data_IF_374776361318
#
_entry.id   IF_374776361318
#
_cell.length_a   1.000
_cell.length_b   1.000
_cell.length_c   1.000
_cell.angle_alpha   90.00
_cell.angle_beta   90.00
_cell.angle_gamma   90.00
#
_symmetry.space_group_name_H-M   'P 1'
#
loop_
_entity.id
_entity.type
_entity.pdbx_description
1 polymer ?
#
# COMPACT_ATOMS: atom_id res chain seq x y z
N UNK A 1 7.58 29.38 12.85
CA UNK A 1 9.12 29.18 13.05
C UNK A 1 8.93 27.81 13.62
N UNK A 2 9.07 26.67 13.32
CA UNK A 2 8.99 25.30 14.06
C UNK A 2 10.10 25.33 14.82
N UNK A 3 9.83 24.74 15.99
CA UNK A 3 10.29 24.99 17.23
C UNK A 3 11.65 23.70 17.07
N UNK A 4 12.75 23.89 16.93
CA UNK A 4 14.01 23.00 16.37
C UNK A 4 14.02 21.76 17.82
N UNK A 5 13.57 21.64 19.07
CA UNK A 5 13.48 20.89 20.27
C UNK A 5 12.65 19.82 20.30
N UNK A 6 11.02 20.17 19.05
CA UNK A 6 10.43 19.15 18.68
C UNK A 6 11.14 17.69 18.39
N UNK A 7 12.15 16.76 19.30
CA UNK A 7 12.45 15.50 18.96
C UNK A 7 11.11 14.82 18.82
N UNK A 8 10.86 14.10 17.80
CA UNK A 8 9.85 12.96 17.22
C UNK A 8 9.95 11.96 18.96
N UNK A 9 8.59 12.02 19.74
CA UNK A 9 8.33 11.12 20.76
C UNK A 9 8.68 10.45 20.24
N UNK A 10 9.63 9.44 21.37
CA UNK A 10 10.55 8.47 21.28
C UNK A 10 9.30 6.78 21.65
N UNK A 11 7.72 7.30 22.07
CA UNK A 11 7.24 6.83 22.42
C UNK A 11 6.47 5.89 21.01
N UNK A 12 6.49 6.81 19.67
CA UNK A 12 5.97 6.22 18.66
C UNK A 12 7.15 5.70 17.46
N UNK A 13 7.01 4.47 17.51
CA UNK A 13 7.93 3.55 16.47
C UNK A 13 7.86 4.60 15.45
N UNK A 14 9.41 5.00 14.79
CA UNK A 14 9.86 5.72 13.97
C UNK A 14 9.24 4.84 12.64
N UNK A 15 8.25 5.19 11.76
CA UNK A 15 8.29 4.84 10.27
C UNK A 15 9.41 5.00 9.71
N UNK A 16 9.93 4.10 8.82
CA UNK A 16 10.91 3.94 7.64
C UNK A 16 10.49 5.02 6.53
N UNK A 17 11.43 5.46 5.66
CA UNK A 17 11.14 5.91 4.52
C UNK A 17 10.16 5.52 3.37
N UNK A 18 10.39 3.82 3.37
CA UNK A 18 9.39 2.82 2.54
C UNK A 18 8.30 3.36 3.09
N UNK A 19 7.98 2.96 4.32
CA UNK A 19 6.64 2.95 4.85
C UNK A 19 5.69 4.18 4.90
N UNK A 20 6.83 5.39 4.97
CA UNK A 20 5.71 7.03 5.20
C UNK A 20 5.63 7.00 3.33
N UNK A 21 6.66 6.53 2.21
CA UNK A 21 6.35 6.46 0.97
C UNK A 21 4.77 5.66 0.48
N UNK A 22 4.58 5.03 1.12
CA UNK A 22 3.71 3.56 1.04
C UNK A 22 2.67 4.30 1.47
N UNK A 23 2.30 5.11 1.96
CA UNK A 23 1.34 5.90 3.12
C UNK A 23 1.04 6.57 2.37
N UNK A 24 2.25 7.63 1.62
CA UNK A 24 1.72 8.65 0.99
C UNK A 24 1.32 8.55 -0.27
N UNK A 25 2.17 7.41 -1.10
CA UNK A 25 1.38 6.91 -2.06
C UNK A 25 -0.42 6.18 -1.90
N UNK A 26 -0.54 5.64 -0.78
CA UNK A 26 -1.79 4.86 -0.54
C UNK A 26 -2.75 6.03 -0.48
N UNK A 27 -2.26 6.85 -0.11
CA UNK A 27 -3.36 7.74 0.53
C UNK A 27 -4.39 8.69 -1.09
N UNK A 28 -3.50 8.60 -2.64
CA UNK A 28 -3.81 9.03 -3.25
C UNK A 28 -4.86 7.81 -4.17
N UNK A 29 -5.04 6.95 -3.69
CA UNK A 29 -5.73 5.89 -3.87
C UNK A 29 -7.34 6.01 -3.54
N UNK A 30 -8.12 6.08 -4.55
CA UNK A 30 -9.72 6.33 -3.57
C UNK A 30 -10.64 4.67 -3.53
N UNK A 31 -11.65 5.25 -2.61
CA UNK A 31 -12.18 3.55 -2.40
C UNK A 31 -13.27 3.62 -3.78
N UNK A 32 -12.94 2.36 -4.55
CA UNK A 32 -13.49 2.30 -5.90
C UNK A 32 -12.75 2.37 -7.36
N UNK A 33 -11.38 3.19 -6.86
CA UNK A 33 -10.35 3.53 -7.77
C UNK A 33 -10.08 1.90 -8.45
N UNK A 34 -9.65 1.53 -9.97
CA UNK A 34 -9.22 0.67 -10.78
C UNK A 34 -7.64 1.13 -11.09
N UNK A 35 -6.42 0.55 -9.97
CA UNK A 35 -5.31 0.93 -10.58
C UNK A 35 -4.41 -0.49 -10.81
N UNK A 36 -3.44 -0.31 -11.74
CA UNK A 36 -1.97 -0.82 -11.41
C UNK A 36 -1.19 -0.89 -10.69
N UNK A 37 -0.81 -2.11 -10.19
CA UNK A 37 0.27 -2.25 -8.90
C UNK A 37 1.34 -2.99 -9.73
N UNK A 38 2.85 -2.75 -9.44
CA UNK A 38 3.62 -3.16 -9.37
C UNK A 38 4.49 -4.23 -8.44
N UNK A 39 5.28 -4.65 -8.22
CA UNK A 39 6.25 -4.81 -7.33
C UNK A 39 6.90 -3.98 -5.93
N UNK A 40 6.71 -4.14 -4.52
CA UNK A 40 7.41 -3.13 -3.73
C UNK A 40 6.57 -1.79 -3.02
N UNK A 41 7.17 -0.74 -2.62
CA UNK A 41 6.01 0.53 -2.50
C UNK A 41 5.21 0.30 -3.13
N UNK A 42 4.76 0.02 -4.44
CA UNK A 42 3.44 0.40 -5.07
C UNK A 42 2.77 -0.80 -4.59
N UNK A 43 2.61 -2.23 -4.21
CA UNK A 43 2.40 -3.00 -3.87
C UNK A 43 1.94 -2.83 -2.45
N UNK A 44 2.59 -2.26 -1.73
CA UNK A 44 2.37 -2.31 -0.15
C UNK A 44 1.11 -0.67 -0.44
N UNK A 45 1.75 -0.10 -0.88
CA UNK A 45 0.41 1.27 -1.39
C UNK A 45 -0.72 0.64 -1.46
N UNK A 46 -0.78 -0.31 -2.31
CA UNK A 46 -2.13 -0.71 -2.53
C UNK A 46 -2.97 -1.82 -2.05
N UNK A 47 -1.85 -2.22 -1.04
CA UNK A 47 -2.58 -3.25 0.05
C UNK A 47 -3.05 -2.72 1.12
N UNK A 48 -2.42 -1.83 1.60
CA UNK A 48 -3.02 -1.33 3.04
C UNK A 48 -3.87 0.28 2.51
N UNK A 49 -4.27 0.70 1.40
CA UNK A 49 -5.03 1.33 0.57
C UNK A 49 -6.10 0.61 0.83
N UNK A 50 -6.35 -0.49 0.30
CA UNK A 50 -7.66 -1.52 0.37
C UNK A 50 -7.90 -2.01 1.87
N UNK A 51 -7.33 -2.54 2.90
CA UNK A 51 -7.25 -2.64 3.74
C UNK A 51 -7.49 -1.03 4.90
N UNK A 52 -7.19 -0.12 4.44
CA UNK A 52 -7.91 1.14 5.17
C UNK A 52 -8.58 1.44 4.87
N UNK A 53 -8.53 2.13 4.30
CA UNK A 53 -9.79 3.12 3.59
C UNK A 53 -10.41 3.38 2.03
N UNK A 54 -9.77 2.19 1.06
CA UNK A 54 -10.55 1.99 0.02
C UNK A 54 -10.69 0.34 -0.39
N UNK A 55 -11.51 -0.14 0.43
CA UNK A 55 -11.60 -1.99 0.34
C UNK A 55 -12.48 -2.27 -0.87
N UNK A 56 -13.17 -1.18 -1.58
CA UNK A 56 -13.62 -1.28 -3.39
C UNK A 56 -12.74 -1.00 -4.54
N UNK A 57 -11.37 -0.85 -4.01
CA UNK A 57 -10.23 -0.75 -5.04
C UNK A 57 -9.91 -1.77 -5.67
N UNK A 58 -10.39 -1.54 -7.04
CA UNK A 58 -9.58 -2.87 -7.59
C UNK A 58 -8.38 -2.95 -8.29
N UNK A 59 -7.23 -3.74 -7.81
CA UNK A 59 -5.76 -3.76 -8.50
C UNK A 59 -5.90 -4.51 -9.39
N UNK A 60 -5.21 -4.82 -10.43
CA UNK A 60 -4.29 -5.76 -11.44
C UNK A 60 -3.16 -5.26 -11.69
N UNK A 61 -2.53 -6.38 -12.07
CA UNK A 61 -1.10 -6.54 -11.87
C UNK A 61 -0.78 -6.98 -13.19
N UNK A 62 0.77 -6.81 -13.88
CA UNK A 62 1.38 -7.35 -14.70
C UNK A 62 1.09 -8.55 -15.50
N UNK A 63 0.93 -9.53 -14.80
CA UNK A 63 1.10 -11.23 -14.84
C UNK A 63 -0.50 -11.30 -14.96
N UNK A 64 -1.25 -10.82 -14.88
CA UNK A 64 -2.63 -10.95 -15.00
C UNK A 64 -3.71 -11.47 -13.80
N UNK A 65 -2.96 -11.21 -12.55
CA UNK A 65 -3.91 -11.41 -11.38
C UNK A 65 -4.83 -9.85 -11.69
N UNK A 66 -6.31 -10.10 -11.42
CA UNK A 66 -7.10 -9.23 -11.42
C UNK A 66 -8.30 -9.32 -9.91
N UNK A 67 -7.67 -8.12 -9.64
CA UNK A 67 -8.78 -8.02 -7.82
C UNK A 67 -8.43 -9.05 -6.93
N UNK A 68 -7.14 -9.43 -6.68
CA UNK A 68 -6.62 -10.03 -5.98
C UNK A 68 -7.14 -9.08 -4.08
N UNK A 69 -7.78 -10.14 -3.50
CA UNK A 69 -7.97 -9.52 -1.73
C UNK A 69 -7.09 -9.07 -1.12
N UNK A 70 -5.91 -8.96 -1.74
CA UNK A 70 -4.19 -8.65 -0.73
C UNK A 70 -4.71 -8.81 0.83
N UNK A 71 -5.31 -10.12 1.54
CA UNK A 71 -5.06 -10.25 2.51
C UNK A 71 -3.83 -10.06 3.43
N UNK A 72 -2.73 -10.47 2.59
CA UNK A 72 -1.57 -10.91 3.27
C UNK A 72 -0.72 -10.16 1.44
N UNK A 73 0.38 -9.71 1.96
CA UNK A 73 1.19 -8.59 1.21
C UNK A 73 2.11 -10.26 0.34
N UNK A 74 1.91 -9.72 -1.13
CA UNK A 74 2.31 -11.13 -2.10
C UNK A 74 3.81 -10.19 -1.98
N UNK A 75 4.74 -11.15 -2.66
CA UNK A 75 6.23 -11.09 -2.25
C UNK A 75 6.68 -10.82 -3.69
N UNK A 76 5.81 -11.23 -4.68
CA UNK A 76 6.06 -10.29 -6.01
C UNK A 76 4.92 -10.83 -7.24
N UNK A 77 4.44 -10.30 -8.16
CA UNK A 77 3.54 -10.19 -9.01
C UNK A 77 2.90 -11.33 -9.52
N UNK A 78 3.96 -12.32 -9.37
CA UNK A 78 3.30 -13.82 -10.00
C UNK A 78 3.80 -14.78 -8.67
N UNK A 79 2.88 -13.96 -7.55
CA UNK A 79 2.53 -14.84 -6.54
C UNK A 79 1.41 -15.48 -6.11
N UNK A 80 1.04 -16.22 -5.54
CA UNK A 80 -0.42 -17.63 -5.94
C UNK A 80 -1.21 -16.09 -5.43
N UNK A 81 -1.06 -15.73 -4.16
CA UNK A 81 -2.01 -14.85 -3.74
C UNK A 81 -2.46 -13.56 -4.46
N UNK A 82 -2.07 -13.25 -5.87
CA UNK A 82 -2.32 -11.99 -6.94
C UNK A 82 -2.94 -12.40 -8.04
N UNK A 83 -3.15 -14.27 -8.04
CA UNK A 83 -4.08 -14.79 -8.83
C UNK A 83 -5.02 -15.40 -7.70
N UNK A 84 -5.19 -15.25 -6.52
CA UNK A 84 -6.95 -15.79 -5.77
C UNK A 84 -7.48 -15.17 -6.21
N UNK A 85 -8.78 -15.24 -6.56
CA UNK A 85 -10.50 -14.62 -6.66
C UNK A 85 -11.12 -15.02 -5.32
#
# INVERSE_FOLDING_TARGET
>A
MVDPTLAPDASCPACSAREMMAIAAGRFIKDGDVLFAGTGVAMLAAAVAKRIHAPHAHIFFETGGIGPPLDELPMAVADPRVMAF
#
